data_IF_024382396291
#
_entry.id   IF_024382396291
#
_cell.length_a   1.000
_cell.length_b   1.000
_cell.length_c   1.000
_cell.angle_alpha   90.00
_cell.angle_beta   90.00
_cell.angle_gamma   90.00
#
_symmetry.space_group_name_H-M   'P 1'
#
loop_
_entity.id
_entity.type
_entity.pdbx_description
1 polymer ?
#
# COMPACT_ATOMS: atom_id res chain seq x y z
N UNK A 1 95.92 -16.33 31.54
CA UNK A 1 96.71 -16.45 30.31
C UNK A 1 95.80 -16.31 29.77
N UNK A 2 95.82 -15.39 28.39
CA UNK A 2 94.88 -14.94 27.43
C UNK A 2 93.90 -15.87 26.79
N UNK A 3 92.99 -15.15 26.06
CA UNK A 3 91.94 -15.68 24.94
C UNK A 3 90.85 -15.98 24.42
N UNK A 4 89.88 -15.75 24.27
CA UNK A 4 89.58 -16.15 22.64
C UNK A 4 88.39 -15.45 22.84
N UNK A 5 88.29 -14.20 21.87
CA UNK A 5 87.23 -13.92 21.07
C UNK A 5 87.26 -14.62 19.70
N UNK A 6 86.62 -15.07 19.19
CA UNK A 6 86.18 -15.58 17.78
C UNK A 6 84.54 -14.99 17.60
N UNK A 7 84.24 -14.33 16.76
CA UNK A 7 83.14 -13.60 15.76
C UNK A 7 83.00 -14.96 14.86
N UNK A 8 82.16 -15.21 14.73
CA UNK A 8 81.38 -14.93 12.71
C UNK A 8 80.33 -16.18 12.87
N UNK A 9 78.65 -15.18 12.17
CA UNK A 9 77.57 -15.85 11.51
C UNK A 9 76.90 -17.08 11.90
N UNK A 10 75.82 -16.34 11.63
CA UNK A 10 74.58 -16.62 11.21
C UNK A 10 73.97 -17.94 10.58
N UNK A 11 72.74 -18.37 11.55
CA UNK A 11 72.04 -19.72 11.33
C UNK A 11 70.54 -18.96 12.04
N UNK A 12 70.02 -18.35 10.85
CA UNK A 12 68.29 -18.87 11.01
C UNK A 12 67.52 -19.71 12.40
N UNK A 13 66.96 -18.75 13.05
CA UNK A 13 65.77 -19.39 13.78
C UNK A 13 64.35 -18.25 13.78
N UNK A 14 63.27 -18.66 13.24
CA UNK A 14 61.94 -18.41 12.87
C UNK A 14 61.80 -18.44 14.44
N UNK A 15 61.31 -16.91 14.42
CA UNK A 15 60.11 -16.21 15.19
C UNK A 15 59.30 -16.15 14.92
N UNK A 16 58.34 -16.89 15.26
CA UNK A 16 56.39 -17.23 14.98
C UNK A 16 56.47 -16.16 15.51
N UNK A 17 55.41 -14.97 14.56
CA UNK A 17 54.95 -13.92 15.06
C UNK A 17 53.62 -14.38 14.83
N UNK A 18 52.86 -14.56 15.30
CA UNK A 18 51.47 -14.80 16.08
C UNK A 18 50.61 -13.67 16.26
N UNK A 19 50.07 -12.67 15.09
CA UNK A 19 49.36 -11.63 14.71
C UNK A 19 47.84 -12.52 14.38
N UNK A 20 46.92 -12.46 15.05
CA UNK A 20 45.58 -12.67 14.45
C UNK A 20 45.09 -11.31 13.99
N UNK A 21 45.15 -11.52 12.73
CA UNK A 21 44.18 -10.63 12.04
C UNK A 21 42.55 -11.28 12.45
N UNK A 22 41.73 -10.69 13.28
CA UNK A 22 40.76 -11.10 13.35
C UNK A 22 39.86 -10.91 11.85
N UNK A 23 39.46 -11.74 11.59
CA UNK A 23 38.36 -11.86 10.03
C UNK A 23 37.25 -11.60 11.14
N UNK A 24 36.54 -10.52 11.50
CA UNK A 24 35.17 -10.54 11.79
C UNK A 24 34.69 -11.11 10.68
N UNK A 25 34.52 -12.36 10.32
CA UNK A 25 33.08 -12.79 9.51
C UNK A 25 31.90 -12.33 10.27
N UNK A 26 31.71 -11.72 10.03
CA UNK A 26 29.77 -11.36 10.53
C UNK A 26 29.49 -12.23 9.78
N UNK A 27 28.87 -13.31 10.55
CA UNK A 27 27.83 -14.39 10.18
C UNK A 27 26.42 -13.78 10.28
N UNK A 28 25.96 -13.20 9.21
CA UNK A 28 24.90 -12.51 8.79
C UNK A 28 23.90 -13.48 9.42
N UNK A 29 22.71 -13.46 10.55
CA UNK A 29 22.55 -14.63 10.77
C UNK A 29 21.27 -14.00 9.56
N UNK A 30 21.17 -15.82 8.56
CA UNK A 30 20.04 -15.61 7.87
C UNK A 30 19.17 -15.93 8.76
N UNK A 31 18.39 -15.00 9.50
CA UNK A 31 17.06 -15.20 9.82
C UNK A 31 16.24 -15.77 8.66
N UNK A 32 15.94 -16.55 8.60
CA UNK A 32 14.61 -16.95 7.74
C UNK A 32 13.66 -16.20 8.26
N UNK A 33 13.53 -15.03 6.73
CA UNK A 33 12.44 -14.35 6.87
C UNK A 33 11.29 -15.04 6.99
N UNK A 34 10.39 -15.62 7.99
CA UNK A 34 9.35 -16.39 8.28
C UNK A 34 8.07 -15.02 7.67
N UNK A 35 8.01 -15.72 6.19
CA UNK A 35 7.13 -14.83 5.34
C UNK A 35 5.99 -14.15 6.70
N UNK A 36 6.48 -12.69 7.16
CA UNK A 36 5.32 -11.86 7.94
C UNK A 36 4.29 -11.93 7.54
N UNK A 37 3.28 -12.06 8.53
CA UNK A 37 1.90 -11.86 8.40
C UNK A 37 1.75 -10.96 7.57
N UNK A 38 0.56 -11.16 6.44
CA UNK A 38 0.03 -10.27 5.52
C UNK A 38 -0.46 -8.79 6.38
N UNK A 39 0.66 -7.80 5.82
CA UNK A 39 0.28 -6.46 6.61
C UNK A 39 -0.61 -5.73 5.66
N UNK A 40 -1.58 -5.11 5.51
CA UNK A 40 -2.53 -4.50 4.57
C UNK A 40 -1.55 -3.33 3.85
N UNK A 41 -1.53 -3.71 2.77
CA UNK A 41 -0.52 -2.54 2.14
C UNK A 41 -1.66 -1.39 1.62
N UNK A 42 -0.98 0.00 1.61
CA UNK A 42 -1.74 1.49 0.90
C UNK A 42 -1.26 2.04 -0.02
N UNK A 43 -1.91 2.44 -1.41
CA UNK A 43 -1.47 3.78 -2.07
C UNK A 43 -0.83 4.57 -1.16
N UNK A 44 -0.29 5.47 -1.89
CA UNK A 44 -0.18 6.76 -1.76
C UNK A 44 -1.49 7.44 -1.55
N UNK A 45 -1.60 8.82 -0.73
CA UNK A 45 -2.73 9.50 -0.60
C UNK A 45 -2.83 10.46 -2.14
N UNK A 46 -3.94 10.61 -2.65
CA UNK A 46 -4.30 11.61 -4.17
C UNK A 46 -5.28 12.88 -4.28
N UNK A 47 -4.66 13.66 -4.24
CA UNK A 47 -5.55 14.60 -3.73
C UNK A 47 -4.66 16.19 -3.44
N UNK A 48 -5.90 17.15 -2.83
CA UNK A 48 -5.37 18.08 -1.70
C UNK A 48 -4.95 17.80 -0.20
N UNK A 49 -4.92 18.39 0.21
CA UNK A 49 -3.79 18.49 1.96
C UNK A 49 -5.27 19.21 2.64
N UNK A 50 -6.30 19.75 2.48
CA UNK A 50 -7.59 19.92 2.99
C UNK A 50 -8.45 19.16 2.72
N UNK A 51 -9.35 19.82 3.85
CA UNK A 51 -10.55 18.75 4.37
C UNK A 51 -10.46 18.21 5.85
N UNK A 52 -11.59 17.71 6.04
CA UNK A 52 -11.26 16.67 7.20
C UNK A 52 -11.07 15.21 6.75
N UNK A 53 -10.40 14.36 7.41
CA UNK A 53 -10.09 12.84 7.38
C UNK A 53 -11.24 11.99 7.90
N UNK A 54 -11.29 11.09 7.04
CA UNK A 54 -12.46 9.54 6.77
C UNK A 54 -11.65 8.85 6.48
N UNK A 55 -12.06 7.56 7.43
CA UNK A 55 -11.56 6.09 7.31
C UNK A 55 -12.79 5.09 7.16
N UNK A 56 -12.42 3.94 6.25
CA UNK A 56 -13.54 3.26 6.58
C UNK A 56 -12.70 1.56 6.93
N UNK A 57 -11.65 2.11 7.95
CA UNK A 57 -10.28 0.86 8.30
C UNK A 57 -11.37 0.15 9.25
N UNK A 58 -12.74 0.59 10.11
CA UNK A 58 -13.42 0.25 11.03
C UNK A 58 -14.37 -1.12 10.69
N UNK A 59 -15.19 -0.06 9.00
CA UNK A 59 -16.13 -0.93 8.85
C UNK A 59 -15.62 -1.82 8.33
N UNK A 60 -14.91 -1.94 7.41
CA UNK A 60 -14.21 -3.05 6.94
C UNK A 60 -14.37 -4.87 7.12
N UNK A 61 -14.42 -4.71 8.49
CA UNK A 61 -14.61 -5.49 9.27
C UNK A 61 -16.06 -6.41 9.26
N UNK A 62 -17.09 -5.82 8.56
CA UNK A 62 -18.27 -6.14 8.46
C UNK A 62 -18.73 -6.85 6.98
N UNK A 63 -17.49 -6.99 6.11
CA UNK A 63 -17.66 -8.04 5.13
C UNK A 63 -16.40 -7.10 3.41
N UNK A 64 -16.72 -7.62 2.93
CA UNK A 64 -16.01 -7.59 1.16
C UNK A 64 -16.92 -5.81 0.87
N UNK A 65 -16.01 -5.20 0.07
CA UNK A 65 -17.40 -4.19 -0.21
C UNK A 65 -18.31 -4.84 -1.57
N UNK A 66 -19.00 -4.36 -1.77
CA UNK A 66 -20.29 -5.56 -2.31
C UNK A 66 -20.96 -3.82 -3.35
N UNK A 67 -21.20 -2.49 -2.72
CA UNK A 67 -21.64 -2.11 -3.58
C UNK A 67 -20.78 -0.61 -3.67
N UNK A 68 -20.97 0.62 -4.50
CA UNK A 68 -20.29 1.34 -4.28
C UNK A 68 -21.43 2.57 -4.70
N UNK A 69 -21.38 3.58 -3.76
CA UNK A 69 -22.12 5.00 -4.38
C UNK A 69 -21.23 6.68 -4.41
N UNK A 70 -21.18 6.92 -5.82
CA UNK A 70 -20.43 7.63 -6.05
C UNK A 70 -21.35 9.44 -6.79
N UNK A 71 -21.09 10.41 -5.82
CA UNK A 71 -21.82 11.55 -6.30
C UNK A 71 -20.72 12.30 -6.81
N UNK A 72 -21.18 13.12 -8.09
CA UNK A 72 -20.50 13.32 -8.94
C UNK A 72 -21.06 15.18 -9.78
N UNK A 73 -20.88 16.11 -9.58
CA UNK A 73 -21.16 17.07 -10.50
C UNK A 73 -20.18 17.80 -11.37
N UNK A 74 -20.08 17.74 -12.90
CA UNK A 74 -19.39 17.88 -13.72
C UNK A 74 -18.19 17.37 -14.02
N UNK A 75 -16.47 17.57 -13.27
CA UNK A 75 -15.55 16.92 -12.99
C UNK A 75 -15.29 16.81 -11.77
N UNK A 76 -15.84 16.97 -10.92
CA UNK A 76 -15.58 16.61 -9.26
C UNK A 76 -16.33 15.65 -8.68
N UNK A 77 -15.77 14.82 -8.22
CA UNK A 77 -16.12 13.61 -7.18
C UNK A 77 -16.57 15.10 -5.64
N UNK A 78 -17.74 14.51 -5.47
CA UNK A 78 -18.45 15.30 -4.66
C UNK A 78 -18.29 14.51 -3.23
N UNK A 79 -18.48 13.28 -3.49
CA UNK A 79 -19.17 12.52 -2.17
C UNK A 79 -18.74 10.82 -2.71
N UNK A 80 -18.65 10.40 -1.53
CA UNK A 80 -18.44 8.79 -1.49
C UNK A 80 -19.21 7.69 -0.51
N UNK A 81 -19.54 6.94 -0.64
CA UNK A 81 -20.23 5.78 0.42
C UNK A 81 -19.98 4.44 -0.22
N UNK A 82 -19.70 3.54 0.66
CA UNK A 82 -18.96 2.22 0.33
C UNK A 82 -19.82 1.10 0.56
N UNK A 83 -20.60 0.24 0.22
CA UNK A 83 -21.22 -1.00 1.40
C UNK A 83 -19.95 -2.08 1.66
N UNK A 84 -19.88 -2.02 2.82
CA UNK A 84 -18.83 -3.59 3.44
C UNK A 84 -20.46 -4.72 3.74
N UNK A 85 -20.10 -5.60 2.96
CA UNK A 85 -21.09 -7.19 3.10
C UNK A 85 -22.56 -6.35 3.00
N UNK A 86 -23.17 -5.85 4.05
CA UNK A 86 -24.81 -5.32 4.07
C UNK A 86 -24.50 -3.91 4.37
N UNK A 87 -23.45 -3.67 5.26
CA UNK A 87 -23.39 -1.90 5.95
C UNK A 87 -22.52 -1.08 4.99
N UNK A 88 -23.76 -0.18 4.59
CA UNK A 88 -22.97 1.32 4.07
C UNK A 88 -21.87 1.58 5.03
N UNK A 89 -21.36 2.72 4.66
CA UNK A 89 -20.42 3.55 5.25
C UNK A 89 -21.23 4.73 5.57
N UNK A 90 -20.93 5.97 6.49
CA UNK A 90 -21.34 6.83 6.81
C UNK A 90 -20.34 7.82 5.26
N UNK A 91 -21.93 8.45 4.49
CA UNK A 91 -21.72 9.03 3.52
C UNK A 91 -20.75 10.23 4.08
N UNK A 92 -19.60 10.87 2.98
CA UNK A 92 -18.59 11.67 3.08
C UNK A 92 -18.97 12.44 1.71
N UNK A 93 -18.37 14.07 2.08
CA UNK A 93 -18.69 15.13 0.86
C UNK A 93 -19.98 15.44 0.42
N UNK A 94 -20.02 16.36 -0.02
CA UNK A 94 -21.19 16.97 -0.62
C UNK A 94 -22.66 16.61 -1.01
N UNK A 95 -23.93 17.03 -0.76
CA UNK A 95 -24.97 16.66 -1.79
C UNK A 95 -25.33 16.77 -3.17
N UNK A 96 -24.49 17.83 -3.86
CA UNK A 96 -24.34 18.59 -5.14
C UNK A 96 -24.38 17.64 -6.14
N UNK A 97 -24.92 17.53 -7.19
CA UNK A 97 -24.60 16.30 -8.16
C UNK A 97 -25.23 14.81 -8.41
N UNK A 98 -24.93 13.94 -9.54
CA UNK A 98 -25.98 12.89 -9.91
C UNK A 98 -24.98 11.91 -9.00
N UNK A 99 -25.66 11.45 -8.29
CA UNK A 99 -25.61 9.88 -7.57
C UNK A 99 -25.97 8.59 -8.11
N UNK A 100 -24.38 7.71 -8.21
CA UNK A 100 -24.16 6.63 -9.16
C UNK A 100 -23.99 5.45 -8.55
N UNK A 101 -24.98 4.64 -8.35
CA UNK A 101 -24.81 3.62 -7.34
C UNK A 101 -24.14 2.08 -8.48
N UNK A 102 -23.27 1.82 -8.05
CA UNK A 102 -22.80 0.53 -8.95
C UNK A 102 -22.69 -1.16 -7.28
N UNK A 103 -23.68 -1.86 -7.81
CA UNK A 103 -23.64 -3.03 -7.03
C UNK A 103 -22.15 -4.23 -7.69
N UNK A 104 -21.89 -4.57 -6.92
CA UNK A 104 -20.69 -5.74 -7.28
C UNK A 104 -21.19 -6.83 -7.18
N UNK A 105 -21.32 -7.82 -8.20
CA UNK A 105 -21.68 -9.54 -8.17
C UNK A 105 -20.83 -10.05 -6.71
N UNK A 106 -21.84 -11.51 -6.32
CA UNK A 106 -21.25 -11.78 -5.38
C UNK A 106 -19.52 -12.29 -5.33
N UNK A 107 -18.79 -12.51 -4.84
CA UNK A 107 -16.75 -12.98 -5.24
C UNK A 107 -16.59 -11.76 -5.73
N UNK A 108 -17.15 -10.69 -6.54
CA UNK A 108 -16.22 -9.72 -7.38
C UNK A 108 -15.41 -8.44 -6.67
N UNK A 109 -14.66 -8.45 -7.10
CA UNK A 109 -13.65 -7.26 -6.15
C UNK A 109 -12.74 -6.20 -7.16
N UNK A 110 -12.44 -5.39 -6.30
CA UNK A 110 -11.65 -4.15 -7.48
C UNK A 110 -10.29 -4.13 -7.15
N UNK A 111 -9.55 -4.55 -8.37
CA UNK A 111 -7.98 -4.59 -8.52
C UNK A 111 -7.19 -3.84 -8.87
N UNK A 112 -7.76 -2.71 -9.51
CA UNK A 112 -7.29 -1.69 -10.10
C UNK A 112 -8.39 -0.45 -9.66
N UNK A 113 -7.70 0.79 -9.42
CA UNK A 113 -8.66 1.99 -9.74
C UNK A 113 -7.53 3.04 -10.62
N UNK A 114 -8.09 3.94 -11.31
CA UNK A 114 -7.63 4.80 -12.12
C UNK A 114 -8.26 5.98 -11.98
N UNK A 115 -8.02 7.15 -12.23
CA UNK A 115 -8.68 8.55 -11.92
C UNK A 115 -7.67 9.71 -11.94
N UNK A 116 -7.88 10.91 -11.51
CA UNK A 116 -7.73 12.33 -11.69
C UNK A 116 -8.03 13.18 -10.54
N UNK A 117 -7.28 13.94 -10.55
CA UNK A 117 -7.00 14.96 -8.90
C UNK A 117 -6.67 16.22 -9.37
N UNK A 118 -6.43 16.98 -8.69
CA UNK A 118 -6.06 18.58 -8.54
C UNK A 118 -5.81 18.75 -6.65
N UNK A 119 -6.59 19.86 -6.31
CA UNK A 119 -7.01 20.34 -5.18
C UNK A 119 -8.33 19.34 -4.33
N UNK A 120 -8.75 18.60 -5.26
CA UNK A 120 -10.19 17.57 -5.19
C UNK A 120 -9.79 16.22 -6.32
N UNK A 121 -10.39 15.18 -5.94
CA UNK A 121 -10.91 14.26 -7.13
C UNK A 121 -11.82 14.71 -8.05
N UNK A 122 -11.31 14.04 -9.12
CA UNK A 122 -12.23 14.39 -10.65
C UNK A 122 -12.72 13.17 -11.17
N UNK A 123 -12.12 12.19 -11.27
CA UNK A 123 -12.23 10.80 -11.54
C UNK A 123 -11.97 9.84 -11.31
N UNK A 124 -13.18 9.14 -10.86
CA UNK A 124 -12.94 7.15 -10.38
C UNK A 124 -12.99 6.56 -11.21
N UNK A 125 -12.32 5.51 -12.10
CA UNK A 125 -12.10 4.41 -12.63
C UNK A 125 -12.15 3.27 -12.02
N UNK A 126 -13.13 2.29 -11.69
CA UNK A 126 -12.74 1.22 -10.69
C UNK A 126 -13.14 0.03 -11.98
N UNK A 127 -11.67 -0.85 -11.48
CA UNK A 127 -11.54 -2.13 -12.54
C UNK A 127 -11.68 -3.53 -11.83
N UNK A 128 -12.78 -4.10 -11.70
CA UNK A 128 -12.64 -5.43 -11.22
C UNK A 128 -11.77 -6.65 -11.82
N UNK A 129 -11.90 -7.41 -10.90
CA UNK A 129 -11.21 -9.30 -11.44
C UNK A 129 -11.89 -10.07 -12.22
N UNK A 130 -13.41 -9.54 -13.04
CA UNK A 130 -14.50 -10.12 -13.23
C UNK A 130 -14.07 -8.93 -14.66
N UNK A 131 -13.16 -7.82 -14.92
CA UNK A 131 -13.36 -7.03 -15.69
C UNK A 131 -14.33 -5.97 -16.24
N UNK A 132 -15.05 -5.73 -15.63
CA UNK A 132 -15.92 -4.91 -15.44
C UNK A 132 -14.98 -3.38 -14.77
N UNK A 133 -15.82 -2.39 -15.99
CA UNK A 133 -15.17 -1.29 -15.10
C UNK A 133 -16.28 -0.25 -15.39
N UNK A 134 -15.98 0.89 -14.16
CA UNK A 134 -16.93 2.10 -13.72
C UNK A 134 -16.43 3.53 -13.62
N UNK A 135 -16.42 4.22 -14.29
CA UNK A 135 -16.58 5.47 -14.66
C UNK A 135 -17.22 6.52 -13.91
N UNK A 136 -16.67 7.19 -12.79
CA UNK A 136 -17.00 8.17 -11.96
C UNK A 136 -16.48 9.81 -12.56
N UNK A 137 -17.18 10.81 -12.82
CA UNK A 137 -16.85 12.12 -12.84
C UNK A 137 -16.26 12.31 -14.24
N UNK A 138 -15.29 13.04 -14.18
CA UNK A 138 -14.12 13.34 -15.94
C UNK A 138 -12.21 13.71 -15.78
N UNK A 139 -11.85 13.34 -16.73
CA UNK A 139 -10.36 13.45 -16.11
C UNK A 139 -10.06 15.04 -16.53
N UNK A 140 -9.38 15.47 -15.20
CA UNK A 140 -9.24 16.46 -15.21
C UNK A 140 -7.69 16.77 -14.40
N UNK A 141 -6.44 17.81 -14.05
CA UNK A 141 -5.32 17.57 -13.77
C UNK A 141 -4.76 16.10 -13.63
N UNK A 142 -3.83 15.38 -12.39
CA UNK A 142 -2.49 14.58 -12.64
C UNK A 142 -3.60 13.57 -12.58
N UNK A 143 -3.16 12.96 -13.55
CA UNK A 143 -3.71 11.30 -13.43
C UNK A 143 -2.95 10.36 -12.07
N UNK A 144 -3.78 9.49 -11.97
CA UNK A 144 -3.21 8.38 -11.76
C UNK A 144 -3.71 6.51 -11.52
N UNK A 145 -2.74 5.96 -11.28
CA UNK A 145 -3.21 4.20 -11.29
C UNK A 145 -2.42 3.79 -9.70
N UNK A 146 -3.66 3.26 -9.28
CA UNK A 146 -3.49 2.75 -8.20
C UNK A 146 -3.50 1.23 -8.51
N UNK A 147 -2.71 0.12 -8.02
CA UNK A 147 -3.01 -1.39 -8.25
C UNK A 147 -2.60 -1.72 -6.87
N UNK A 148 -2.59 -3.04 -6.22
CA UNK A 148 -2.42 -3.64 -5.36
C UNK A 148 -0.81 -3.79 -5.17
N UNK A 149 0.17 -3.85 -4.86
CA UNK A 149 1.53 -3.88 -4.69
C UNK A 149 1.93 -4.88 -4.11
N UNK A 150 0.88 -6.01 -3.45
CA UNK A 150 0.90 -7.71 -3.19
C UNK A 150 -0.01 -8.27 -4.16
N UNK A 151 0.67 -9.53 -4.63
CA UNK A 151 0.01 -10.08 -5.49
C UNK A 151 -1.59 -10.82 -5.03
N UNK A 152 -2.45 -11.31 -5.49
CA UNK A 152 -3.57 -11.75 -4.80
C UNK A 152 -4.20 -10.81 -3.68
N UNK A 153 -4.12 -9.60 -3.85
CA UNK A 153 -4.65 -8.54 -2.65
C UNK A 153 -5.86 -7.94 -3.64
N UNK A 154 -6.71 -7.48 -2.89
CA UNK A 154 -7.75 -6.27 -3.49
C UNK A 154 -8.31 -5.12 -2.61
N UNK A 155 -9.09 -4.57 -3.21
CA UNK A 155 -9.20 -3.16 -2.35
C UNK A 155 -10.21 -3.95 -1.39
N UNK A 156 -10.01 -3.73 -0.22
CA UNK A 156 -10.40 -3.62 0.86
C UNK A 156 -11.29 -2.80 1.66
N UNK A 157 -10.46 -1.15 1.75
CA UNK A 157 -11.17 -0.01 2.25
C UNK A 157 -10.62 1.52 1.81
N UNK A 158 -11.11 2.08 1.85
CA UNK A 158 -10.38 3.78 1.45
C UNK A 158 -10.49 4.75 2.56
N UNK A 159 -9.91 5.42 2.64
CA UNK A 159 -9.63 6.69 3.58
C UNK A 159 -9.34 7.91 2.63
N UNK A 160 -9.28 8.75 3.31
CA UNK A 160 -9.01 10.01 2.58
C UNK A 160 -9.23 11.59 3.37
N UNK A 161 -9.62 12.34 2.85
CA UNK A 161 -10.39 14.01 3.30
C UNK A 161 -11.10 13.88 2.42
N UNK A 162 -12.02 14.77 3.34
CA UNK A 162 -13.53 15.93 2.51
C UNK A 162 -13.90 16.63 3.47
N UNK A 163 -14.54 17.94 2.16
CA UNK A 163 -15.64 18.78 2.71
C UNK A 163 -16.41 18.68 2.22
N UNK A 164 -16.81 19.50 0.97
CA UNK A 164 -18.38 19.64 0.43
C UNK A 164 -17.65 18.97 -1.25
N UNK A 165 -16.12 18.48 -1.21
CA UNK A 165 -15.79 17.47 -2.58
C UNK A 165 -15.16 16.19 -1.82
N UNK A 166 -14.80 15.65 -2.19
CA UNK A 166 -13.27 14.45 -2.21
C UNK A 166 -12.25 15.25 -2.38
N UNK A 167 -11.54 15.78 -1.39
CA UNK A 167 -10.34 16.38 -1.38
C UNK A 167 -9.12 15.10 -1.90
N UNK A 168 -9.02 14.55 -1.11
CA UNK A 168 -7.94 13.29 -1.19
C UNK A 168 -8.57 11.76 -1.11
N UNK A 169 -7.75 10.85 -1.70
CA UNK A 169 -8.51 9.52 -0.93
C UNK A 169 -7.11 8.78 -1.58
N UNK A 170 -7.41 7.52 -0.50
CA UNK A 170 -5.96 6.69 -0.53
C UNK A 170 -6.62 5.10 -0.59
N UNK A 171 -6.12 4.23 -1.02
CA UNK A 171 -6.82 3.17 -0.98
C UNK A 171 -5.99 2.38 -0.38
N UNK A 172 -6.54 0.95 -0.09
CA UNK A 172 -5.89 0.08 1.57
C UNK A 172 -6.19 -0.93 0.92
N UNK A 173 -5.68 -2.24 0.23
CA UNK A 173 -5.26 -3.29 -0.40
C UNK A 173 -4.72 -4.46 0.84
N UNK A 174 -5.27 -5.74 0.87
CA UNK A 174 -5.22 -6.67 1.73
C UNK A 174 -5.93 -8.00 0.56
N UNK A 175 -5.56 -9.26 1.33
CA UNK A 175 -5.92 -10.60 0.52
C UNK A 175 -7.28 -10.48 0.56
N UNK A 176 -8.03 -11.19 -0.79
CA UNK A 176 -9.59 -11.15 -0.76
C UNK A 176 -9.61 -12.18 0.52
N UNK A 177 -11.31 -11.92 1.27
CA UNK A 177 -11.93 -12.20 2.02
C UNK A 177 -12.27 -13.96 1.29
N UNK A 178 -12.17 -15.00 1.95
CA UNK A 178 -12.49 -16.23 1.21
C UNK A 178 -11.49 -17.26 1.11
N UNK A 179 -10.36 -16.41 0.69
CA UNK A 179 -8.83 -16.99 0.64
C UNK A 179 -8.00 -17.49 1.70
N UNK A 180 -8.86 -17.64 2.84
CA UNK A 180 -8.05 -18.67 4.11
C UNK A 180 -8.94 -19.47 4.32
N UNK A 181 -9.67 -20.63 3.37
CA UNK A 181 -9.60 -22.00 3.96
C UNK A 181 -9.23 -22.78 3.02
N UNK A 182 -8.21 -23.17 3.15
CA UNK A 182 -7.48 -24.34 2.23
C UNK A 182 -5.92 -24.74 3.62
#
# INVERSE_FOLDING_TARGET
MATTAQATMVFCFIFLTFLCCGININAGKFEPQVSSLSHPSSSREYGGREGDEFTHARIQKKGPITAIRIRAVWHFIVGLQICYGQRWSQYVGGPFGKLQEVPLFPGESITQIRGSYSSYLHKLELITDQGRQFSFGQDRGILFNAIPPKKDTVLRYVSGRSDYFIKAIRFHWDVKPGQREE
#
